data_IF_658341279222
#
_entry.id   IF_658341279222
#
_cell.length_a   1.000
_cell.length_b   1.000
_cell.length_c   1.000
_cell.angle_alpha   90.00
_cell.angle_beta   90.00
_cell.angle_gamma   90.00
#
_symmetry.space_group_name_H-M   'P 1'
#
loop_
_entity.id
_entity.type
_entity.pdbx_description
1 polymer ?
#
# COMPACT_ATOMS: atom_id res chain seq x y z
N UNK A 1 -39.01 2.12 8.03
CA UNK A 1 -38.31 1.59 7.27
C UNK A 1 -37.47 2.98 6.61
N UNK A 2 -36.45 3.44 6.32
CA UNK A 2 -36.23 4.21 5.37
C UNK A 2 -35.64 4.11 3.75
N UNK A 3 -35.88 5.41 3.27
CA UNK A 3 -36.07 5.10 1.77
C UNK A 3 -34.77 4.88 1.53
N UNK A 4 -33.78 5.44 2.04
CA UNK A 4 -32.03 5.64 1.43
C UNK A 4 -31.32 4.42 2.58
N UNK A 5 -31.98 4.24 3.67
CA UNK A 5 -31.14 3.39 4.89
C UNK A 5 -32.08 3.03 5.73
N UNK A 6 -31.86 1.68 5.59
CA UNK A 6 -32.14 0.82 7.19
C UNK A 6 -31.32 0.90 8.03
N UNK A 7 -31.88 0.74 9.57
CA UNK A 7 -31.00 -0.47 10.43
C UNK A 7 -30.30 -1.14 10.34
N UNK A 8 -30.59 -1.96 9.18
CA UNK A 8 -29.75 -3.53 9.12
C UNK A 8 -28.98 -2.71 7.98
N UNK A 9 -28.91 -1.24 7.33
CA UNK A 9 -28.10 -1.56 6.12
C UNK A 9 -26.45 -0.64 7.00
N UNK A 10 -26.47 -0.40 8.18
CA UNK A 10 -25.38 0.21 9.31
C UNK A 10 -24.77 -0.94 9.54
N UNK A 11 -22.89 -0.75 9.70
CA UNK A 11 -22.68 -2.11 10.29
C UNK A 11 -23.04 -2.41 11.77
N UNK A 12 -23.23 -3.30 12.54
CA UNK A 12 -23.46 -3.39 13.72
C UNK A 12 -22.36 -2.91 15.53
N UNK A 13 -22.80 -2.45 16.09
CA UNK A 13 -21.86 -1.85 16.90
C UNK A 13 -20.60 -2.71 17.35
N UNK A 14 -20.54 -4.76 17.16
CA UNK A 14 -19.56 -5.09 17.02
C UNK A 14 -18.74 -5.30 16.25
N UNK A 15 -19.22 -4.99 14.72
CA UNK A 15 -18.76 -5.21 13.51
C UNK A 15 -17.68 -3.87 13.59
N UNK A 16 -18.36 -2.55 14.57
CA UNK A 16 -17.67 -1.34 14.37
C UNK A 16 -16.57 -1.27 15.27
N UNK A 17 -16.74 -1.80 16.43
CA UNK A 17 -15.78 -2.22 17.11
C UNK A 17 -14.26 -2.78 16.71
N UNK A 18 -14.89 -4.13 16.26
CA UNK A 18 -13.49 -5.02 15.67
C UNK A 18 -12.99 -3.99 14.52
N UNK A 19 -13.81 -3.30 13.79
CA UNK A 19 -12.95 -2.13 12.53
C UNK A 19 -11.83 -1.22 13.30
N UNK A 20 -12.23 -0.43 14.34
CA UNK A 20 -11.16 0.46 14.95
C UNK A 20 -9.79 -0.40 15.80
N UNK A 21 -10.62 -1.77 16.41
CA UNK A 21 -9.55 -2.49 17.25
C UNK A 21 -8.61 -2.78 15.95
N UNK A 22 -9.34 -3.36 14.80
CA UNK A 22 -8.12 -3.65 13.77
C UNK A 22 -7.77 -2.71 12.67
N UNK A 23 -8.18 -1.62 12.83
CA UNK A 23 -7.54 0.05 12.12
C UNK A 23 -6.09 0.41 12.78
N UNK A 24 -6.44 0.46 14.25
CA UNK A 24 -5.09 0.81 14.92
C UNK A 24 -4.18 -0.78 15.35
N UNK A 25 -4.47 -1.79 15.53
CA UNK A 25 -3.56 -2.58 15.37
C UNK A 25 -2.53 -2.82 13.90
N UNK A 26 -3.80 -2.57 12.90
CA UNK A 26 -2.75 -2.77 11.28
C UNK A 26 -2.00 -1.31 11.62
N UNK A 27 -2.63 -0.13 12.01
CA UNK A 27 -1.32 0.87 11.72
C UNK A 27 -0.41 0.71 13.21
N UNK A 28 -0.79 0.07 13.54
CA UNK A 28 0.33 -0.38 14.87
C UNK A 28 1.45 -0.91 14.37
N UNK A 29 1.22 -2.07 13.48
CA UNK A 29 2.32 -2.91 12.60
C UNK A 29 2.81 -2.13 12.03
N UNK A 30 2.22 -1.28 10.65
CA UNK A 30 2.85 -0.12 9.86
C UNK A 30 3.71 0.48 10.66
N UNK A 31 4.01 1.20 11.55
CA UNK A 31 4.54 2.16 12.23
C UNK A 31 5.69 1.31 12.70
N UNK A 32 5.79 0.19 12.97
CA UNK A 32 6.77 -0.80 13.36
C UNK A 32 7.65 -1.33 12.14
N UNK A 33 6.82 -1.54 11.47
CA UNK A 33 7.50 -2.68 10.08
C UNK A 33 7.66 -1.53 8.76
N UNK A 34 7.53 -0.29 8.80
CA UNK A 34 8.03 0.46 7.48
C UNK A 34 9.19 0.72 8.21
N UNK A 35 9.45 1.56 9.44
CA UNK A 35 10.54 1.99 9.95
C UNK A 35 11.82 1.46 9.94
N UNK A 36 11.59 -0.28 10.96
CA UNK A 36 12.42 -1.30 10.67
C UNK A 36 12.80 -1.89 9.06
N UNK A 37 11.89 -1.77 8.28
CA UNK A 37 11.93 -2.48 6.64
C UNK A 37 13.23 -0.93 5.95
N UNK A 38 12.99 0.20 6.84
CA UNK A 38 13.74 0.95 5.96
C UNK A 38 14.98 1.17 6.68
N UNK A 39 15.14 0.74 7.64
CA UNK A 39 16.48 0.87 8.44
C UNK A 39 16.80 -0.22 8.04
N UNK A 40 16.79 -1.74 7.74
CA UNK A 40 17.28 -2.64 7.08
C UNK A 40 17.50 -2.33 5.41
N UNK A 41 16.91 -1.56 4.98
CA UNK A 41 17.38 -0.82 3.36
C UNK A 41 18.72 0.02 3.35
N UNK A 42 18.46 0.87 4.75
CA UNK A 42 19.99 1.70 4.75
C UNK A 42 20.85 1.42 5.23
N UNK A 43 21.10 0.03 6.03
CA UNK A 43 21.94 -0.64 6.64
C UNK A 43 23.01 -1.59 5.61
N UNK A 44 22.15 -1.38 4.68
CA UNK A 44 22.49 -2.66 3.32
C UNK A 44 23.54 -1.77 2.29
N UNK A 45 24.82 -1.98 2.51
CA UNK A 45 25.74 -1.38 1.69
C UNK A 45 26.17 -1.55 0.37
N UNK A 46 25.33 -2.22 -0.71
CA UNK A 46 24.94 -2.10 -2.14
C UNK A 46 24.98 -1.04 -2.74
N UNK A 47 26.31 -0.40 -3.20
CA UNK A 47 25.82 0.62 -3.91
C UNK A 47 25.32 0.19 -5.61
N UNK A 48 25.23 -0.63 -6.06
CA UNK A 48 24.87 -0.90 -7.18
C UNK A 48 23.34 -0.72 -7.17
N UNK A 49 22.53 -0.90 -5.89
CA UNK A 49 21.03 -0.69 -5.66
C UNK A 49 20.56 0.35 -4.48
N UNK A 50 21.32 1.54 -4.85
CA UNK A 50 21.09 2.72 -4.19
C UNK A 50 20.24 3.38 -4.41
N UNK A 51 20.05 3.55 -5.74
CA UNK A 51 19.04 4.43 -6.17
C UNK A 51 17.51 3.63 -6.43
N UNK A 52 17.47 2.56 -6.59
CA UNK A 52 16.25 1.73 -6.49
C UNK A 52 15.65 1.57 -4.92
N UNK A 53 16.52 1.32 -4.07
CA UNK A 53 16.55 1.73 -2.57
C UNK A 53 15.77 3.50 -2.50
N UNK A 54 16.05 4.19 -2.59
CA UNK A 54 15.47 5.28 -2.72
C UNK A 54 14.21 5.23 -2.96
N UNK A 55 13.50 5.04 -4.55
CA UNK A 55 12.43 4.74 -4.62
C UNK A 55 11.68 3.73 -3.91
N UNK A 56 12.43 2.36 -2.94
CA UNK A 56 11.86 1.69 -2.12
C UNK A 56 11.05 2.71 -1.17
N UNK A 57 11.95 3.16 -0.55
CA UNK A 57 11.97 4.06 0.58
C UNK A 57 10.53 4.95 0.62
N UNK A 58 11.14 5.67 -0.31
CA UNK A 58 9.76 7.04 -0.94
C UNK A 58 8.65 6.11 -1.42
N UNK A 59 8.57 5.14 -1.69
CA UNK A 59 7.09 4.42 -1.59
C UNK A 59 6.66 3.48 -0.13
N UNK A 60 7.54 3.13 0.22
CA UNK A 60 7.58 2.72 1.97
C UNK A 60 6.87 4.14 2.57
N UNK A 61 7.09 5.64 2.46
CA UNK A 61 6.51 6.18 3.01
C UNK A 61 5.64 7.27 3.00
N UNK A 62 5.13 6.82 1.35
CA UNK A 62 3.62 6.94 1.17
C UNK A 62 2.74 6.24 1.46
N UNK A 63 2.90 4.66 1.38
CA UNK A 63 2.64 3.79 2.32
C UNK A 63 2.45 3.86 3.82
N UNK A 64 2.84 4.37 4.41
CA UNK A 64 3.50 4.81 5.49
C UNK A 64 2.45 6.16 6.27
N UNK A 65 2.13 7.46 5.16
CA UNK A 65 0.98 8.11 5.57
C UNK A 65 -0.02 8.30 4.75
N UNK A 66 -0.05 6.92 3.76
CA UNK A 66 -1.41 6.02 3.43
C UNK A 66 -2.54 5.58 4.68
N UNK A 67 -1.53 4.72 5.31
CA UNK A 67 -2.22 4.23 6.71
C UNK A 67 -2.61 4.99 7.40
N UNK A 68 -1.69 6.38 8.01
CA UNK A 68 -1.76 7.10 8.69
C UNK A 68 -3.15 7.79 8.35
N UNK A 69 -3.11 8.18 7.40
CA UNK A 69 -4.17 9.14 6.75
C UNK A 69 -5.42 7.95 6.55
N UNK A 70 -5.48 7.24 6.46
CA UNK A 70 -6.78 6.04 6.64
C UNK A 70 -7.21 5.49 7.69
N UNK A 71 -6.18 5.63 8.93
CA UNK A 71 -6.47 5.44 10.45
C UNK A 71 -7.05 6.77 10.94
N UNK A 72 -6.21 7.83 10.57
CA UNK A 72 -7.14 9.21 11.06
C UNK A 72 -8.24 9.47 10.71
N UNK A 73 -8.78 8.77 9.01
CA UNK A 73 -10.46 9.18 8.52
C UNK A 73 -11.20 7.94 9.40
N UNK A 74 -11.03 6.87 9.61
CA UNK A 74 -11.65 5.53 9.99
C UNK A 74 -13.00 5.83 9.24
N UNK A 75 -12.93 5.76 8.13
CA UNK A 75 -14.34 6.56 7.34
C UNK A 75 -15.75 5.04 7.31
N UNK A 76 -16.33 5.34 7.22
CA UNK A 76 -17.67 4.47 7.21
C UNK A 76 -18.77 5.77 6.05
N UNK A 77 -18.75 4.73 5.01
CA UNK A 77 -19.34 5.38 3.89
C UNK A 77 -20.61 5.01 3.98
N UNK A 78 -21.93 6.18 4.11
CA UNK A 78 -23.32 6.33 4.01
C UNK A 78 -23.71 5.60 2.74
N UNK A 79 -23.40 4.72 1.69
CA UNK A 79 -24.52 5.01 0.24
C UNK A 79 -25.71 4.30 0.96
N UNK A 80 -26.30 4.67 -0.31
CA UNK A 80 -26.61 5.47 -1.42
C UNK A 80 -26.09 6.77 -1.05
N UNK A 81 -26.03 7.72 0.05
CA UNK A 81 -25.82 8.95 0.08
C UNK A 81 -24.44 9.23 0.20
N UNK A 82 -23.93 10.12 -0.52
CA UNK A 82 -22.63 10.32 -1.18
C UNK A 82 -21.88 10.97 0.35
N UNK A 83 -21.63 10.46 1.49
CA UNK A 83 -21.50 11.09 2.51
C UNK A 83 -20.83 9.62 3.43
N UNK A 84 -19.93 10.21 4.57
CA UNK A 84 -19.16 9.45 5.68
C UNK A 84 -19.24 10.14 6.70
N UNK A 85 -19.30 9.16 7.96
CA UNK A 85 -18.55 9.73 9.19
C UNK A 85 -17.55 8.79 9.46
N UNK A 86 -16.77 9.04 10.49
CA UNK A 86 -15.65 8.88 10.80
C UNK A 86 -15.49 8.42 12.61
N UNK A 87 -14.96 7.17 12.67
CA UNK A 87 -15.20 6.04 14.04
C UNK A 87 -13.66 6.57 14.58
N UNK A 88 -12.64 7.19 13.74
CA UNK A 88 -11.68 7.15 14.53
C UNK A 88 -11.25 9.12 14.90
N UNK A 89 -9.89 9.08 14.81
CA UNK A 89 -9.86 10.11 15.57
C UNK A 89 -10.71 11.72 14.91
N UNK A 90 -11.11 11.60 13.46
CA UNK A 90 -12.35 12.39 12.43
C UNK A 90 -13.38 13.13 13.27
N UNK A 91 -13.85 12.06 14.10
CA UNK A 91 -15.34 12.51 14.82
C UNK A 91 -14.93 13.19 15.73
N UNK A 92 -13.84 14.06 16.29
CA UNK A 92 -13.48 14.92 17.26
C UNK A 92 -13.07 16.49 16.47
N UNK A 93 -13.34 16.40 15.03
CA UNK A 93 -12.72 17.14 14.06
C UNK A 93 -13.72 17.73 13.53
N UNK A 94 -13.66 19.10 13.66
CA UNK A 94 -14.89 19.94 12.52
C UNK A 94 -15.11 19.43 10.94
N UNK A 95 -16.00 20.12 10.59
CA UNK A 95 -16.34 19.57 9.27
C UNK A 95 -15.53 19.69 8.29
N UNK A 96 -15.11 21.42 8.09
CA UNK A 96 -13.85 21.59 7.18
C UNK A 96 -12.53 21.42 7.54
N UNK A 97 -12.07 20.54 8.85
CA UNK A 97 -11.08 19.77 8.73
C UNK A 97 -11.32 18.25 8.34
N UNK A 98 -12.33 17.35 8.35
CA UNK A 98 -12.65 16.44 8.02
C UNK A 98 -12.39 16.25 6.41
N UNK A 99 -13.20 17.19 5.98
CA UNK A 99 -12.90 17.60 4.44
C UNK A 99 -11.51 17.28 3.82
N UNK A 100 -10.87 18.83 4.24
CA UNK A 100 -9.64 18.79 3.99
C UNK A 100 -8.59 17.20 4.14
N UNK A 101 -8.86 16.62 5.18
CA UNK A 101 -8.45 15.40 5.38
C UNK A 101 -8.94 14.09 4.45
N UNK A 102 -10.17 14.58 4.31
CA UNK A 102 -10.62 13.56 3.25
C UNK A 102 -9.89 13.44 1.83
N UNK A 103 -9.56 14.69 1.15
CA UNK A 103 -9.08 15.29 -0.10
C UNK A 103 -7.78 15.21 -0.15
N UNK A 104 -6.98 15.34 1.53
CA UNK A 104 -5.43 14.72 1.55
C UNK A 104 -5.68 13.25 1.28
N UNK A 105 -6.38 12.64 1.89
CA UNK A 105 -6.06 11.11 1.77
C UNK A 105 -6.43 10.56 0.03
N UNK A 106 -7.17 11.37 -0.60
CA UNK A 106 -7.23 10.90 -1.97
C UNK A 106 -5.92 11.19 -3.04
N UNK A 107 -5.27 12.59 -2.40
CA UNK A 107 -3.88 12.83 -2.92
C UNK A 107 -3.02 12.32 -2.24
N UNK A 108 -2.58 11.31 -1.35
CA UNK A 108 -1.63 10.47 -0.28
C UNK A 108 -2.62 9.10 -1.29
N UNK A 109 -3.45 8.49 -1.42
CA UNK A 109 -3.62 7.30 -2.37
C UNK A 109 -3.09 7.69 -3.41
N UNK A 110 -2.99 8.71 -4.55
CA UNK A 110 -3.02 9.17 -5.73
C UNK A 110 -1.42 8.70 -6.06
N UNK A 111 -0.38 9.86 -4.74
CA UNK A 111 1.04 9.69 -4.83
C UNK A 111 1.61 8.30 -4.54
N UNK A 112 0.75 7.43 -3.37
CA UNK A 112 1.01 6.12 -3.25
C UNK A 112 1.51 5.46 -4.45
N UNK A 113 0.38 5.66 -5.44
CA UNK A 113 0.24 4.61 -7.07
C UNK A 113 1.19 5.11 -7.73
N UNK A 114 1.38 6.25 -7.90
CA UNK A 114 2.70 6.73 -8.49
C UNK A 114 4.19 6.44 -8.21
N UNK A 115 4.35 6.35 -6.62
CA UNK A 115 5.68 5.66 -6.08
C UNK A 115 5.91 4.14 -6.67
N UNK A 116 4.82 3.53 -6.78
CA UNK A 116 4.77 2.18 -7.12
C UNK A 116 5.34 2.14 -8.89
N UNK A 117 4.51 3.13 -9.59
CA UNK A 117 5.26 2.97 -10.91
C UNK A 117 6.25 3.73 -11.44
N UNK A 118 6.54 4.65 -10.37
CA UNK A 118 8.39 5.00 -10.44
C UNK A 118 9.39 3.60 -10.40
N UNK A 119 8.61 2.69 -9.53
CA UNK A 119 9.47 1.83 -9.15
C UNK A 119 9.41 1.06 -10.50
N UNK A 120 8.18 0.65 -10.93
CA UNK A 120 8.54 -0.11 -12.46
C UNK A 120 9.21 0.15 -13.81
N UNK A 121 8.93 1.33 -13.48
CA UNK A 121 9.50 2.40 -14.65
C UNK A 121 11.23 2.49 -14.84
N UNK A 122 11.58 2.34 -13.62
CA UNK A 122 13.09 2.34 -13.30
C UNK A 122 13.70 0.76 -13.34
N UNK A 123 13.32 -0.24 -13.54
CA UNK A 123 13.62 -1.65 -12.90
C UNK A 123 13.32 -1.81 -14.73
N UNK A 124 12.10 -1.40 -15.66
CA UNK A 124 11.84 -1.26 -16.80
C UNK A 124 13.03 -0.86 -17.66
N UNK A 125 13.34 0.47 -17.59
CA UNK A 125 14.61 1.59 -18.38
C UNK A 125 15.67 0.75 -18.15
N UNK A 126 16.25 -0.08 -16.82
CA UNK A 126 16.91 -0.95 -16.43
C UNK A 126 17.32 -2.56 -17.12
N UNK A 127 15.68 -2.85 -17.56
CA UNK A 127 15.65 -4.19 -18.29
C UNK A 127 15.64 -4.09 -19.50
N UNK A 128 15.45 -2.69 -20.30
CA UNK A 128 15.62 -2.42 -21.78
C UNK A 128 17.17 -2.48 -22.32
N UNK A 129 17.13 -3.16 -23.22
CA UNK A 129 18.26 -3.70 -24.50
C UNK A 129 18.77 -1.93 -24.40
N UNK A 130 20.18 -2.12 -24.74
CA UNK A 130 20.76 -0.40 -24.91
C UNK A 130 20.62 -0.21 -26.45
N UNK A 131 19.95 -1.32 -27.19
CA UNK A 131 20.12 -0.85 -28.34
C UNK A 131 18.29 -0.85 -28.76
N UNK A 132 17.04 -0.82 -28.00
CA UNK A 132 16.19 -1.01 -27.91
C UNK A 132 15.44 0.32 -27.92
N UNK A 133 14.82 0.78 -29.31
CA UNK A 133 13.78 1.92 -29.66
C UNK A 133 12.97 2.20 -28.66
N UNK A 134 12.43 1.52 -27.57
CA UNK A 134 11.83 1.43 -26.43
C UNK A 134 12.18 2.31 -25.01
N UNK A 135 13.56 2.26 -25.29
CA UNK A 135 14.59 2.61 -24.56
C UNK A 135 15.40 4.13 -24.79
N UNK A 136 15.02 4.24 -26.16
CA UNK A 136 15.34 5.64 -26.74
C UNK A 136 14.21 6.56 -26.37
N UNK A 137 13.14 6.02 -26.81
CA UNK A 137 12.06 6.80 -26.37
C UNK A 137 11.61 7.07 -24.71
N UNK A 138 12.10 6.19 -23.91
CA UNK A 138 12.41 6.76 -22.15
C UNK A 138 13.45 7.59 -22.11
N UNK A 139 14.70 8.09 -22.85
CA UNK A 139 15.98 8.82 -22.74
C UNK A 139 16.12 9.79 -23.87
N UNK A 140 14.98 10.09 -24.65
CA UNK A 140 14.75 10.89 -25.80
C UNK A 140 14.90 12.67 -24.83
N UNK A 141 14.28 12.32 -23.39
CA UNK A 141 14.54 14.00 -22.75
C UNK A 141 15.74 13.78 -21.85
N UNK A 142 16.47 15.26 -22.00
CA UNK A 142 17.53 15.58 -21.04
C UNK A 142 16.77 15.22 -19.28
N UNK A 143 17.99 15.28 -18.75
CA UNK A 143 17.79 14.89 -17.07
C UNK A 143 16.68 15.74 -16.59
N UNK A 144 16.87 17.06 -17.36
CA UNK A 144 15.89 17.83 -16.34
C UNK A 144 15.01 17.90 -17.16
N UNK A 145 14.58 17.74 -17.93
CA UNK A 145 13.19 17.79 -18.24
C UNK A 145 12.26 16.31 -18.37
N UNK A 146 12.98 15.36 -17.15
CA UNK A 146 12.23 14.05 -17.21
C UNK A 146 11.51 14.30 -15.54
N UNK A 147 12.35 15.43 -14.70
CA UNK A 147 11.29 15.87 -13.59
C UNK A 147 10.43 16.60 -13.94
N UNK A 148 10.11 17.67 -14.92
CA UNK A 148 9.48 18.00 -14.62
C UNK A 148 7.85 17.56 -15.79
N UNK A 149 8.37 16.59 -16.68
CA UNK A 149 7.49 15.72 -17.30
C UNK A 149 6.59 15.11 -16.06
N UNK A 150 7.42 14.18 -14.99
CA UNK A 150 7.11 13.74 -14.19
C UNK A 150 5.66 14.67 -12.92
N UNK A 151 6.41 15.39 -13.00
CA UNK A 151 5.62 16.75 -12.28
C UNK A 151 4.79 16.82 -12.46
N UNK A 152 4.35 17.21 -13.74
CA UNK A 152 2.90 17.84 -15.17
C UNK A 152 2.42 16.77 -14.92
N UNK A 153 2.65 15.54 -15.22
CA UNK A 153 1.66 14.27 -14.79
C UNK A 153 1.28 14.00 -13.63
N UNK A 154 1.80 13.97 -12.63
CA UNK A 154 1.26 14.09 -11.34
C UNK A 154 0.43 15.11 -10.98
N UNK A 155 0.38 15.86 -11.47
CA UNK A 155 -0.43 17.89 -11.39
C UNK A 155 -1.45 17.13 -12.47
N UNK A 156 -1.12 17.16 -13.08
CA UNK A 156 -2.53 16.58 -14.12
C UNK A 156 -3.38 15.45 -13.62
N UNK A 157 -2.63 14.29 -13.11
CA UNK A 157 -3.50 13.40 -12.39
C UNK A 157 -4.57 13.74 -11.47
N UNK A 158 -3.35 14.61 -10.65
CA UNK A 158 -4.37 15.24 -8.90
C UNK A 158 -5.28 15.87 -9.51
N UNK A 159 -5.52 16.58 -10.55
CA UNK A 159 -6.27 18.01 -11.31
C UNK A 159 -7.79 17.31 -12.08
N UNK A 160 -7.39 16.12 -12.57
CA UNK A 160 -8.11 15.14 -12.87
C UNK A 160 -9.34 14.62 -12.03
N UNK A 161 -8.67 13.98 -10.91
CA UNK A 161 -9.49 13.62 -10.06
C UNK A 161 -9.95 14.01 -8.90
N UNK A 162 -9.12 15.08 -8.77
CA UNK A 162 -9.68 15.82 -7.07
C UNK A 162 -10.52 17.32 -7.97
N UNK A 163 -9.83 17.78 -9.44
CA UNK A 163 -11.15 18.48 -9.45
C UNK A 163 -12.39 18.41 -9.39
N UNK A 164 -12.68 17.17 -9.79
CA UNK A 164 -14.70 17.11 -10.09
C UNK A 164 -15.30 16.70 -8.55
N UNK A 165 -14.31 16.16 -7.69
CA UNK A 165 -14.83 15.59 -6.21
C UNK A 165 -15.09 17.55 -5.78
N UNK A 166 -13.70 18.14 -6.03
CA UNK A 166 -13.80 19.57 -5.08
C UNK A 166 -14.94 20.28 -6.06
N UNK A 167 -15.51 20.27 -7.20
CA UNK A 167 -16.44 21.08 -7.97
C UNK A 167 -17.48 20.90 -7.84
N UNK A 168 -18.11 19.20 -7.30
CA UNK A 168 -19.56 18.80 -7.11
C UNK A 168 -19.33 18.94 -5.65
N UNK A 169 -18.35 19.69 -4.60
CA UNK A 169 -18.56 19.77 -3.57
C UNK A 169 -19.79 20.58 -2.31
N UNK A 170 -21.17 19.88 -2.00
CA UNK A 170 -21.96 20.31 -1.41
C UNK A 170 -21.77 21.24 -0.31
N UNK A 171 -23.08 22.13 -0.15
CA UNK A 171 -23.28 22.95 0.87
C UNK A 171 -23.71 21.85 2.44
N UNK A 172 -22.91 21.53 3.09
CA UNK A 172 -22.93 20.58 4.30
C UNK A 172 -24.09 20.98 5.06
N UNK A 173 -24.78 22.37 5.13
CA UNK A 173 -26.36 22.25 5.66
C UNK A 173 -27.25 22.29 5.22
N UNK A 174 -27.18 22.47 3.75
CA UNK A 174 -28.20 22.39 2.76
C UNK A 174 -28.57 20.86 2.47
N UNK A 175 -27.70 20.24 2.43
CA UNK A 175 -27.64 18.67 2.14
C UNK A 175 -28.34 17.95 3.47
N UNK A 176 -27.22 18.33 4.71
CA UNK A 176 -28.35 17.76 5.66
C UNK A 176 -30.06 18.01 6.07
N UNK A 177 -30.33 18.65 5.67
CA UNK A 177 -32.05 19.53 5.87
C UNK A 177 -32.30 18.45 4.60
N UNK A 178 -31.91 18.43 3.26
CA UNK A 178 -32.63 17.63 2.59
C UNK A 178 -32.27 16.26 2.76
N UNK A 179 -31.71 16.02 3.16
CA UNK A 179 -31.98 14.56 3.41
C UNK A 179 -32.58 13.94 4.87
N UNK A 180 -32.49 14.98 5.44
CA UNK A 180 -33.46 14.83 7.15
C UNK A 180 -34.81 14.84 6.81
N UNK A 181 -34.94 15.64 5.41
CA UNK A 181 -36.71 16.07 4.99
C UNK A 181 -37.13 14.84 4.11
N UNK A 182 -35.98 13.70 3.82
CA UNK A 182 -36.39 12.87 2.55
C UNK A 182 -36.79 11.69 3.34
N UNK A 183 -35.89 11.47 4.28
CA UNK A 183 -35.85 10.11 5.61
C UNK A 183 -35.62 10.28 6.48
N UNK A 184 -36.74 10.27 7.82
CA UNK A 184 -36.52 10.26 9.34
C UNK A 184 -35.06 9.71 9.88
N UNK A 185 -35.32 8.25 9.15
CA UNK A 185 -33.73 7.59 10.03
C UNK A 185 -32.72 8.19 9.80
N UNK A 186 -32.01 8.87 8.55
CA UNK A 186 -31.23 9.81 8.41
C UNK A 186 -31.10 10.80 9.33
N UNK A 187 -32.16 11.74 10.12
CA UNK A 187 -32.67 12.34 11.01
C UNK A 187 -31.68 11.74 11.98
N UNK A 188 -32.19 10.37 12.49
CA UNK A 188 -31.46 10.00 13.71
C UNK A 188 -30.23 9.60 13.48
N UNK A 189 -29.74 9.12 12.13
CA UNK A 189 -28.31 9.07 12.22
C UNK A 189 -27.26 10.14 12.21
N UNK A 190 -27.69 11.43 11.75
CA UNK A 190 -27.38 12.84 12.36
C UNK A 190 -27.06 13.14 13.28
N UNK A 191 -27.97 12.64 14.29
CA UNK A 191 -28.15 13.07 15.87
C UNK A 191 -26.73 12.31 16.82
N UNK A 192 -27.30 10.30 15.94
CA UNK A 192 -25.83 9.47 16.03
C UNK A 192 -24.40 9.97 16.01
N UNK A 193 -24.33 10.38 15.06
CA UNK A 193 -22.87 10.96 14.23
C UNK A 193 -23.23 12.32 13.83
N UNK A 194 -22.64 13.48 14.41
CA UNK A 194 -22.91 14.85 13.90
C UNK A 194 -21.79 15.44 13.32
N UNK A 195 -20.74 14.23 12.68
CA UNK A 195 -19.65 14.26 11.96
C UNK A 195 -19.88 14.29 10.84
N UNK A 196 -20.79 13.53 10.03
CA UNK A 196 -21.20 12.73 8.77
C UNK A 196 -21.02 13.86 7.64
N UNK A 197 -20.38 13.71 6.53
CA UNK A 197 -20.11 15.06 6.00
C UNK A 197 -19.75 14.21 4.62
N UNK A 198 -20.64 15.00 3.65
CA UNK A 198 -21.07 14.66 2.29
C UNK A 198 -20.00 15.51 1.38
N UNK A 199 -19.79 14.36 0.31
CA UNK A 199 -18.37 14.46 -0.53
C UNK A 199 -18.68 14.67 -2.05
N UNK A 200 -20.10 14.30 -2.26
CA UNK A 200 -20.85 14.83 -3.45
C UNK A 200 -22.04 15.08 -3.93
N UNK A 201 -22.47 16.08 -4.28
CA UNK A 201 -23.87 16.26 -4.73
C UNK A 201 -24.50 14.68 -5.02
N UNK A 202 -25.42 14.40 -5.08
CA UNK A 202 -25.94 13.10 -5.25
C UNK A 202 -26.68 13.24 -6.59
N UNK A 203 -27.32 14.16 -7.12
CA UNK A 203 -27.14 14.11 -8.70
C UNK A 203 -26.23 13.87 -9.39
N UNK A 204 -24.77 14.24 -9.14
CA UNK A 204 -23.63 14.49 -9.93
C UNK A 204 -22.74 13.54 -8.89
N UNK A 205 -22.81 12.73 -8.39
CA UNK A 205 -22.34 10.96 -7.86
C UNK A 205 -21.32 10.60 -9.25
N UNK A 206 -21.84 9.89 -10.28
CA UNK A 206 -21.57 9.62 -11.13
C UNK A 206 -20.25 10.55 -11.91
N UNK A 207 -20.59 11.38 -12.46
CA UNK A 207 -19.65 12.21 -12.95
C UNK A 207 -18.53 13.29 -12.13
N UNK A 208 -18.48 12.70 -10.91
CA UNK A 208 -17.59 13.41 -10.03
C UNK A 208 -16.53 12.41 -10.00
N UNK A 209 -16.63 10.77 -10.11
CA UNK A 209 -16.18 9.52 -9.48
C UNK A 209 -15.67 9.01 -10.88
N UNK A 210 -16.38 8.91 -12.01
CA UNK A 210 -16.14 7.88 -13.24
C UNK A 210 -14.39 8.43 -13.78
N UNK A 211 -14.18 9.31 -13.39
CA UNK A 211 -12.75 9.69 -14.18
C UNK A 211 -11.89 8.83 -12.83
N UNK A 212 -11.85 9.19 -11.44
CA UNK A 212 -11.14 8.28 -10.67
C UNK A 212 -11.50 6.54 -10.65
N UNK A 213 -12.48 6.34 -10.88
CA UNK A 213 -12.34 5.07 -11.12
C UNK A 213 -12.15 4.21 -12.91
N UNK A 214 -12.07 5.27 -13.64
CA UNK A 214 -11.21 4.79 -14.78
C UNK A 214 -9.68 4.77 -14.57
N UNK A 215 -9.30 5.71 -14.15
CA UNK A 215 -8.20 5.77 -13.29
C UNK A 215 -7.26 4.70 -12.63
N UNK A 216 -8.26 4.35 -11.60
CA UNK A 216 -7.60 3.34 -10.52
C UNK A 216 -7.72 2.19 -11.31
N UNK A 217 -8.94 1.66 -12.30
CA UNK A 217 -9.40 0.82 -12.47
C UNK A 217 -7.86 0.41 -13.64
N UNK A 218 -7.27 1.60 -14.40
CA UNK A 218 -6.47 1.43 -15.56
C UNK A 218 -5.03 1.00 -14.89
N UNK A 219 -4.58 1.09 -13.40
CA UNK A 219 -3.90 1.04 -12.89
C UNK A 219 -2.76 -0.26 -12.77
N UNK A 220 -3.69 -1.13 -12.07
CA UNK A 220 -3.23 -2.86 -12.60
C UNK A 220 -2.71 -3.48 -13.79
N UNK A 221 -3.45 -2.76 -15.03
CA UNK A 221 -3.28 -3.24 -16.41
C UNK A 221 -2.41 -2.24 -17.45
N UNK A 222 -1.78 -1.08 -16.22
CA UNK A 222 -0.50 -0.40 -16.65
C UNK A 222 0.52 -0.96 -16.13
N UNK A 223 0.37 -1.81 -14.97
CA UNK A 223 1.60 -2.27 -14.27
C UNK A 223 1.82 -4.18 -15.16
N UNK A 224 0.93 -4.66 -15.13
CA UNK A 224 0.66 -5.80 -16.06
C UNK A 224 1.24 -5.73 -17.03
N UNK A 225 1.18 -4.68 -17.91
CA UNK A 225 1.67 -4.33 -19.49
C UNK A 225 3.67 -3.93 -19.35
N UNK A 226 3.70 -3.41 -18.07
CA UNK A 226 5.49 -2.80 -18.01
C UNK A 226 5.64 -4.49 -17.50
N UNK A 227 5.25 -5.41 -16.95
CA UNK A 227 5.92 -6.26 -16.40
C UNK A 227 6.02 -7.55 -17.53
N UNK A 228 5.39 -7.76 -18.19
CA UNK A 228 4.89 -8.37 -19.95
C UNK A 228 6.16 -7.79 -20.62
N UNK A 229 6.23 -6.47 -20.75
CA UNK A 229 7.06 -5.55 -21.33
C UNK A 229 8.94 -6.38 -20.82
N UNK A 230 9.12 -5.91 -19.69
CA UNK A 230 10.02 -6.22 -18.46
C UNK A 230 10.35 -7.39 -18.66
N UNK A 231 9.46 -8.45 -18.67
CA UNK A 231 9.93 -9.94 -18.87
C UNK A 231 10.49 -10.63 -20.25
N UNK A 232 9.66 -9.81 -20.97
CA UNK A 232 10.26 -9.97 -22.37
C UNK A 232 11.73 -9.82 -22.71
N UNK A 233 11.95 -7.89 -22.44
CA UNK A 233 13.51 -7.83 -22.51
C UNK A 233 14.53 -8.00 -21.58
N UNK A 234 13.93 -9.05 -20.26
CA UNK A 234 15.37 -9.96 -19.38
C UNK A 234 15.72 -10.60 -20.56
N UNK A 235 14.49 -11.47 -21.05
CA UNK A 235 14.86 -12.88 -21.91
C UNK A 235 15.73 -13.31 -23.37
N UNK A 236 15.19 -11.62 -23.80
CA UNK A 236 16.17 -10.97 -24.55
C UNK A 236 17.64 -10.62 -24.66
N UNK A 237 17.71 -10.15 -23.41
CA UNK A 237 19.01 -9.29 -23.19
C UNK A 237 20.38 -10.33 -22.87
N UNK A 238 21.62 -10.16 -23.50
CA UNK A 238 22.40 -10.66 -24.17
C UNK A 238 23.28 -10.02 -22.72
N UNK A 239 22.83 -10.26 -21.14
CA UNK A 239 23.22 -9.35 -20.30
C UNK A 239 24.28 -10.10 -19.08
N UNK A 240 25.40 -9.86 -18.61
CA UNK A 240 26.07 -10.40 -17.67
C UNK A 240 25.16 -11.58 -16.79
N UNK A 241 25.15 -12.69 -16.21
CA UNK A 241 24.77 -13.41 -15.44
C UNK A 241 24.78 -13.05 -13.98
N UNK A 242 25.32 -11.76 -13.58
CA UNK A 242 25.28 -11.26 -12.72
C UNK A 242 24.44 -10.41 -12.63
N UNK A 243 24.10 -9.50 -13.64
CA UNK A 243 23.10 -8.50 -14.00
C UNK A 243 21.20 -8.96 -14.00
N UNK A 244 21.49 -10.18 -14.85
CA UNK A 244 20.46 -11.52 -14.59
C UNK A 244 19.95 -11.64 -13.58
N UNK A 245 20.73 -12.28 -12.84
CA UNK A 245 20.29 -12.17 -11.47
C UNK A 245 19.84 -11.78 -10.51
N UNK A 246 20.25 -10.29 -10.64
CA UNK A 246 20.17 -9.04 -9.80
C UNK A 246 18.95 -8.68 -10.17
N UNK A 247 18.30 -8.30 -11.91
CA UNK A 247 17.05 -8.25 -12.42
C UNK A 247 16.09 -9.28 -12.12
N UNK A 248 16.66 -10.04 -12.17
CA UNK A 248 15.23 -11.53 -12.22
C UNK A 248 14.72 -11.37 -10.57
N UNK A 249 15.54 -11.29 -9.69
CA UNK A 249 15.05 -10.84 -7.78
C UNK A 249 13.93 -9.67 -7.85
N UNK A 250 14.89 -8.61 -8.91
CA UNK A 250 13.76 -7.91 -8.28
C UNK A 250 12.48 -7.71 -9.44
N UNK A 251 12.65 -8.27 -10.30
CA UNK A 251 11.43 -8.16 -11.30
C UNK A 251 10.69 -9.31 -10.59
N UNK A 252 10.91 -10.13 -9.55
CA UNK A 252 10.04 -11.45 -9.20
C UNK A 252 9.32 -10.41 -7.62
N UNK A 253 10.71 -9.66 -7.02
CA UNK A 253 10.18 -8.83 -5.57
C UNK A 253 8.63 -8.02 -6.57
N UNK A 254 8.64 -7.05 -7.28
CA UNK A 254 8.24 -6.26 -8.18
C UNK A 254 6.72 -6.94 -8.55
N UNK A 255 6.69 -8.25 -9.39
CA UNK A 255 5.35 -8.94 -9.30
C UNK A 255 4.55 -9.08 -8.34
N UNK A 256 5.10 -9.39 -7.34
CA UNK A 256 4.29 -10.40 -6.03
C UNK A 256 3.69 -8.73 -5.07
N UNK A 257 4.81 -7.36 -5.03
CA UNK A 257 4.21 -5.87 -5.20
C UNK A 257 3.01 -5.54 -5.84
N UNK A 258 3.14 -5.75 -7.30
CA UNK A 258 1.98 -5.91 -7.94
C UNK A 258 0.51 -6.40 -7.31
N UNK A 259 0.54 -7.97 -7.28
CA UNK A 259 -0.29 -8.54 -6.82
C UNK A 259 -0.66 -8.00 -5.54
N UNK A 260 0.14 -7.52 -4.58
CA UNK A 260 -0.53 -7.23 -3.14
C UNK A 260 -1.31 -6.15 -3.08
N UNK A 261 -0.57 -4.94 -4.19
CA UNK A 261 -1.63 -3.61 -4.77
C UNK A 261 -2.64 -4.10 -5.41
N UNK A 262 -2.57 -5.31 -6.15
CA UNK A 262 -3.77 -5.08 -6.75
C UNK A 262 -5.23 -5.57 -5.83
N UNK A 263 -4.63 -6.83 -4.94
CA UNK A 263 -5.82 -7.46 -4.51
C UNK A 263 -5.91 -6.41 -2.63
N UNK A 264 -5.06 -5.65 -2.35
CA UNK A 264 -5.17 -5.56 -1.12
C UNK A 264 -5.42 -4.08 -0.82
N UNK A 265 -5.18 -3.64 -2.46
CA UNK A 265 -5.29 -1.88 -2.57
C UNK A 265 -6.49 -1.45 -3.51
N UNK A 266 -6.45 -2.27 -5.03
CA UNK A 266 -6.88 -1.45 -6.05
C UNK A 266 -8.04 -1.87 -6.12
N UNK A 267 -8.23 -3.14 -5.61
CA UNK A 267 -9.90 -4.23 -5.74
C UNK A 267 -10.72 -3.18 -4.56
N UNK A 268 -9.86 -3.29 -3.41
CA UNK A 268 -10.92 -2.75 -2.50
C UNK A 268 -11.52 -1.26 -2.55
N UNK A 269 -10.37 -0.26 -2.83
CA UNK A 269 -10.93 0.59 -3.86
C UNK A 269 -12.12 1.06 -4.77
N UNK A 270 -11.44 0.21 -5.47
CA UNK A 270 -12.73 -0.03 -6.53
C UNK A 270 -13.99 -0.60 -5.80
N UNK A 271 -14.24 -1.41 -5.65
CA UNK A 271 -15.33 -1.85 -4.81
C UNK A 271 -16.04 -1.27 -3.68
N UNK A 272 -15.77 -0.10 -3.02
CA UNK A 272 -15.92 1.10 -2.69
C UNK A 272 -16.59 2.00 -3.73
N UNK A 273 -15.96 2.25 -4.85
CA UNK A 273 -16.03 3.51 -5.63
C UNK A 273 -17.17 2.50 -6.53
N UNK A 274 -17.62 1.58 -6.56
CA UNK A 274 -18.61 0.50 -7.20
C UNK A 274 -20.05 0.68 -6.77
N UNK A 275 -19.61 0.64 -5.20
CA UNK A 275 -20.52 0.68 -3.97
C UNK A 275 -21.20 1.71 -4.41
N UNK A 276 -20.67 3.28 -4.41
CA UNK A 276 -20.99 4.21 -4.30
C UNK A 276 -21.70 4.93 -5.76
N UNK A 277 -20.85 4.46 -6.98
CA UNK A 277 -21.87 4.50 -8.34
C UNK A 277 -22.88 3.81 -8.20
N UNK A 278 -23.28 2.72 -7.94
CA UNK A 278 -24.52 1.91 -8.34
C UNK A 278 -25.50 2.66 -6.68
N UNK A 279 -25.35 2.76 -6.20
CA UNK A 279 -25.56 2.96 -4.83
C UNK A 279 -26.33 1.85 -4.21
N UNK A 280 -25.02 0.90 -3.97
CA UNK A 280 -25.26 0.16 -3.29
C UNK A 280 -25.78 -0.13 -1.60
N UNK A 281 -26.96 -0.13 -1.14
CA UNK A 281 -27.13 -0.45 0.02
C UNK A 281 -26.66 -0.86 0.77
N UNK A 282 -25.61 -2.02 0.77
CA UNK A 282 -25.14 -2.57 2.02
C UNK A 282 -23.54 -1.54 1.83
N UNK A 283 -23.51 -0.61 1.19
CA UNK A 283 -22.39 0.06 1.25
C UNK A 283 -21.28 0.11 2.48
N UNK A 284 -22.03 0.91 3.35
CA UNK A 284 -21.25 1.01 4.91
C UNK A 284 -20.36 -0.69 5.29
N UNK A 285 -21.26 -1.21 5.16
CA UNK A 285 -20.13 -3.10 5.67
C UNK A 285 -19.34 -3.04 4.44
N UNK A 286 -19.76 -2.91 3.25
CA UNK A 286 -18.93 -3.15 2.09
C UNK A 286 -17.54 -2.31 2.49
N UNK A 287 -17.31 -0.51 2.71
CA UNK A 287 -16.37 0.10 3.01
C UNK A 287 -15.58 -0.66 4.57
N UNK A 288 -15.87 -0.86 5.46
CA UNK A 288 -15.23 -1.49 6.79
C UNK A 288 -14.73 -2.72 5.96
N UNK A 289 -15.10 -3.85 5.34
CA UNK A 289 -14.75 -4.65 4.82
C UNK A 289 -13.23 -4.48 3.67
N UNK A 290 -13.80 -3.22 2.56
CA UNK A 290 -12.64 -2.87 1.84
C UNK A 290 -10.94 -2.15 3.22
N UNK A 291 -11.68 -1.28 3.63
CA UNK A 291 -10.49 -0.67 4.32
C UNK A 291 -9.33 -1.56 5.18
N UNK A 292 -10.32 -2.58 5.79
CA UNK A 292 -9.41 -4.06 6.27
C UNK A 292 -8.40 -4.18 5.38
N UNK A 293 -8.92 -4.28 4.38
CA UNK A 293 -8.10 -5.21 3.43
C UNK A 293 -6.69 -3.86 2.98
N UNK A 294 -6.71 -2.64 2.72
CA UNK A 294 -6.39 -1.71 2.34
C UNK A 294 -5.37 -1.69 3.18
N UNK A 295 -5.70 -1.32 5.05
CA UNK A 295 -4.77 -1.17 5.86
C UNK A 295 -3.38 -2.20 5.90
N UNK A 296 -3.81 -3.90 5.41
CA UNK A 296 -2.84 -4.77 5.53
C UNK A 296 -2.02 -4.54 4.18
N UNK A 297 -2.51 -3.51 3.58
CA UNK A 297 -1.49 -3.77 1.85
C UNK A 297 -0.18 -3.13 2.64
N UNK A 298 0.56 -2.13 3.60
CA UNK A 298 1.87 -2.04 3.92
C UNK A 298 2.62 -2.74 4.48
N UNK A 299 1.64 -3.73 5.58
CA UNK A 299 2.61 -4.47 6.28
C UNK A 299 2.92 -5.77 4.96
N UNK A 300 2.28 -6.01 4.33
CA UNK A 300 2.23 -7.56 3.11
C UNK A 300 3.61 -6.89 2.19
N UNK A 301 3.29 -5.47 1.76
CA UNK A 301 4.47 -4.99 0.60
C UNK A 301 6.09 -4.84 2.14
N UNK A 302 6.18 -4.50 2.98
CA UNK A 302 7.05 -4.89 3.62
C UNK A 302 7.59 -5.85 3.99
N UNK A 303 6.48 -7.02 3.98
CA UNK A 303 7.53 -8.30 4.11
C UNK A 303 7.81 -8.82 2.71
N UNK A 304 6.83 -8.58 2.24
CA UNK A 304 7.63 -8.94 0.16
C UNK A 304 8.99 -8.40 -0.19
N UNK A 305 9.02 -7.35 0.43
CA UNK A 305 10.60 -6.54 0.37
C UNK A 305 11.44 -6.92 1.10
N UNK A 306 11.29 -7.09 2.18
CA UNK A 306 12.21 -7.90 3.04
C UNK A 306 12.19 -9.85 2.85
N UNK A 307 11.28 -10.17 2.12
CA UNK A 307 11.36 -11.67 1.99
C UNK A 307 12.11 -12.07 0.69
N UNK A 308 11.63 -10.96 -0.48
CA UNK A 308 12.25 -11.08 -1.97
C UNK A 308 13.51 -10.90 -1.88
N UNK A 309 13.88 -9.46 -1.80
CA UNK A 309 15.64 -8.96 -1.83
C UNK A 309 16.83 -9.79 -0.96
N UNK A 310 17.21 -10.44 -1.58
CA UNK A 310 18.56 -11.45 -0.83
C UNK A 310 19.28 -10.58 0.11
N UNK A 311 19.61 -9.17 -0.41
CA UNK A 311 20.49 -8.58 0.54
C UNK A 311 19.96 -8.01 1.78
N UNK A 312 18.65 -7.62 1.89
CA UNK A 312 17.77 -7.25 3.01
C UNK A 312 17.38 -8.74 3.83
N UNK A 313 17.26 -9.89 3.34
CA UNK A 313 17.18 -10.73 3.89
C UNK A 313 18.19 -10.89 5.08
N UNK A 314 19.88 -11.33 4.46
CA UNK A 314 21.13 -11.31 4.77
C UNK A 314 21.40 -10.35 6.08
N UNK A 315 20.82 -9.06 6.02
CA UNK A 315 21.01 -7.72 7.16
C UNK A 315 19.74 -8.13 8.25
N UNK A 316 18.73 -9.04 7.87
CA UNK A 316 17.31 -9.42 8.86
C UNK A 316 18.20 -10.26 9.60
N UNK A 317 19.11 -11.28 9.10
CA UNK A 317 19.36 -12.77 9.86
C UNK A 317 20.30 -11.55 10.49
N UNK A 318 21.04 -11.04 10.48
CA UNK A 318 22.69 -10.51 11.08
C UNK A 318 21.89 -10.07 12.43
N UNK A 319 20.82 -8.96 12.15
CA UNK A 319 20.23 -8.39 13.09
C UNK A 319 19.49 -9.49 14.31
N UNK A 320 19.00 -10.37 13.84
CA UNK A 320 18.07 -11.19 14.44
C UNK A 320 19.51 -11.87 15.40
N UNK A 321 20.51 -12.49 14.50
CA UNK A 321 21.15 -13.20 15.57
C UNK A 321 21.83 -12.27 16.36
N UNK A 322 22.33 -11.00 16.34
CA UNK A 322 22.87 -9.81 17.29
C UNK A 322 21.66 -9.62 18.23
N UNK A 323 20.45 -9.47 17.95
CA UNK A 323 19.30 -9.51 19.11
C UNK A 323 19.66 -10.71 19.82
N UNK A 324 19.30 -11.78 19.63
CA UNK A 324 19.82 -13.33 20.08
C UNK A 324 20.96 -13.30 20.96
N UNK A 325 21.57 -12.82 20.67
CA UNK A 325 23.25 -12.77 21.52
C UNK A 325 23.58 -11.78 22.44
N UNK A 326 22.79 -10.52 22.24
CA UNK A 326 22.23 -9.48 23.35
C UNK A 326 21.32 -10.16 24.63
N UNK A 327 19.93 -10.64 24.00
CA UNK A 327 19.10 -11.39 24.49
C UNK A 327 19.64 -12.29 25.89
N UNK A 328 20.48 -13.18 25.58
CA UNK A 328 21.31 -14.74 25.77
C UNK A 328 22.17 -13.72 27.06
N UNK A 329 23.14 -12.69 26.58
CA UNK A 329 23.98 -12.30 27.43
C UNK A 329 23.17 -11.26 28.76
N UNK A 330 22.16 -11.03 28.26
CA UNK A 330 21.25 -10.16 29.46
C UNK A 330 20.07 -10.95 30.62
N UNK A 331 20.04 -12.35 29.90
CA UNK A 331 19.40 -13.59 30.66
C UNK A 331 20.91 -13.87 31.73
N UNK A 332 21.63 -14.12 31.24
CA UNK A 332 23.22 -14.22 32.21
C UNK A 332 23.55 -13.10 33.22
N UNK A 333 23.25 -12.12 33.05
CA UNK A 333 23.27 -11.12 33.63
C UNK A 333 22.47 -11.40 35.15
N UNK A 334 21.62 -11.61 34.35
CA UNK A 334 20.22 -11.80 35.67
C UNK A 334 20.27 -12.53 36.23
N UNK A 335 20.82 -14.15 36.19
CA UNK A 335 21.26 -15.16 36.45
C UNK A 335 22.41 -15.10 37.75
N UNK A 336 23.31 -14.27 36.67
CA UNK A 336 24.15 -14.11 37.52
C UNK A 336 24.70 -13.15 39.02
N UNK A 337 23.45 -13.69 40.03
CA UNK A 337 23.37 -13.47 41.78
C UNK A 337 23.01 -14.67 41.97
N UNK A 338 24.15 -14.93 42.39
CA UNK A 338 24.46 -16.82 43.24
C UNK A 338 24.15 -17.84 42.18
N UNK A 339 25.54 -17.85 41.63
CA UNK A 339 25.95 -19.50 41.03
C UNK A 339 27.81 -19.43 41.77
N UNK A 340 27.98 -19.79 42.85
CA UNK A 340 29.04 -20.27 42.98
C UNK A 340 30.18 -21.15 42.04
N UNK A 341 31.22 -21.19 41.75
CA UNK A 341 32.48 -21.83 41.11
C UNK A 341 32.01 -23.11 40.98
N UNK A 342 31.41 -23.68 40.23
CA UNK A 342 32.12 -25.11 39.89
C UNK A 342 32.96 -25.48 38.21
N UNK A 343 33.71 -26.23 38.34
CA UNK A 343 35.06 -26.65 37.46
C UNK A 343 33.77 -27.30 35.80
N UNK A 344 34.65 -26.89 34.93
CA UNK A 344 34.42 -27.54 33.85
C UNK A 344 34.08 -28.71 33.25
N UNK A 345 33.52 -29.10 31.93
CA UNK A 345 33.16 -30.11 31.66
C UNK A 345 32.20 -30.11 30.06
N UNK A 346 33.16 -29.94 29.26
CA UNK A 346 32.86 -30.48 28.21
C UNK A 346 32.28 -30.03 26.47
N UNK A 347 32.26 -29.29 25.67
CA UNK A 347 31.82 -28.83 24.78
C UNK A 347 30.97 -30.04 23.80
N UNK A 348 29.51 -29.49 23.62
CA UNK A 348 29.13 -29.93 22.16
C UNK A 348 28.06 -28.92 21.31
N UNK A 349 28.56 -28.90 20.67
CA UNK A 349 28.09 -27.77 19.24
C UNK A 349 26.66 -28.73 18.87
N UNK A 350 25.43 -27.63 18.72
CA UNK A 350 24.84 -28.25 18.49
C UNK A 350 24.33 -27.38 17.19
N UNK A 351 24.17 -27.93 16.10
CA UNK A 351 23.90 -27.03 14.67
C UNK A 351 22.75 -27.00 14.52
N UNK A 352 22.35 -25.73 14.00
CA UNK A 352 20.24 -25.41 13.95
C UNK A 352 20.74 -25.37 12.23
N UNK A 353 20.55 -26.59 11.45
CA UNK A 353 20.48 -26.14 10.44
C UNK A 353 19.18 -25.84 9.67
N UNK A 354 19.32 -24.48 8.78
CA UNK A 354 18.05 -23.39 8.54
C UNK A 354 18.21 -24.57 6.98
N UNK A 355 16.92 -25.15 6.62
CA UNK A 355 16.48 -25.48 5.21
C UNK A 355 16.59 -24.39 4.52
N UNK A 356 17.64 -25.11 3.80
CA UNK A 356 17.44 -24.14 2.30
C UNK A 356 16.70 -24.79 1.43
N UNK A 357 15.85 -24.37 1.07
CA UNK A 357 14.75 -24.34 0.10
C UNK A 357 15.45 -23.53 -1.11
N UNK A 358 16.13 -24.16 -1.67
CA UNK A 358 16.64 -23.50 -2.72
C UNK A 358 17.82 -24.80 -3.92
N UNK A 359 17.30 -26.03 -4.38
CA UNK A 359 17.58 -26.28 -4.87
C UNK A 359 16.65 -27.44 -6.13
N UNK A 360 15.87 -27.50 -6.26
CA UNK A 360 14.58 -27.91 -7.20
C UNK A 360 14.47 -27.78 -8.67
N UNK A 361 14.62 -26.28 -9.32
CA UNK A 361 14.65 -26.36 -10.22
C UNK A 361 15.92 -25.77 -11.66
N UNK A 362 17.06 -26.30 -10.91
CA UNK A 362 18.51 -25.88 -11.57
C UNK A 362 19.09 -27.03 -12.38
N UNK A 363 18.65 -28.14 -12.21
CA UNK A 363 19.17 -29.70 -12.52
C UNK A 363 18.60 -30.04 -13.54
N UNK A 364 18.01 -29.28 -14.50
CA UNK A 364 16.97 -30.00 -16.20
C UNK A 364 17.98 -28.85 -17.25
N UNK A 365 18.94 -28.85 -17.69
CA UNK A 365 18.81 -27.58 -18.72
C UNK A 365 20.62 -27.74 -18.93
N UNK A 366 21.08 -28.84 -18.64
CA UNK A 366 22.84 -28.63 -19.35
C UNK A 366 22.71 -30.06 -19.92
N UNK A 367 21.97 -30.33 -20.83
CA UNK A 367 22.44 -31.93 -21.74
C UNK A 367 21.19 -31.24 -23.15
N UNK A 368 22.26 -30.92 -23.75
CA UNK A 368 21.71 -30.64 -25.06
C UNK A 368 22.60 -29.65 -25.72
N UNK A 369 23.92 -29.67 -26.39
CA UNK A 369 24.11 -28.94 -27.94
C UNK A 369 25.81 -29.34 -28.00
N UNK A 370 25.87 -30.62 -28.60
CA UNK A 370 27.00 -31.17 -29.63
C UNK A 370 25.82 -31.91 -30.71
N UNK A 371 25.86 -31.36 -31.62
CA UNK A 371 26.44 -31.74 -33.08
C UNK A 371 26.20 -30.65 -34.22
#
# INVERSE_FOLDING_TARGET
>A
MGIFLNESDIPSAELLHFYVVFENTALGITVIMVPFTILVMVFTSNSVINAYRLLLINELSWSLVLDITAALIGAVSLFPLPCYYGVSVTSALSHTQQLINFVVGIGVLIMKDFSIFYQLEYILVKSLAMDSKIRTLFQIVPKSGVVLIHLGIIVSVLGAVLGPIIYYLPNQGEQKRLFISLDPFVGKLYEDHPDIICFIDGENTAKALIVGFIALSATPFIGLVFLIIMYNSMHQSNGSTHTYRLQKMLFRSLVFQLIAFTFLLCLPVMMVMIALLYELRNGPIITVICFCFLLMHTPFDCFMILYFIKPYRIVVAHLLKVLQTAAGDAVWMKAGVHVLKGPLGDKTEMDIGWVEWGTVADVADDGRRCM
#
